data_IF_906127717008
#
_entry.id   IF_906127717008
#
_cell.length_a   1.000
_cell.length_b   1.000
_cell.length_c   1.000
_cell.angle_alpha   90.00
_cell.angle_beta   90.00
_cell.angle_gamma   90.00
#
_symmetry.space_group_name_H-M   'P 1'
#
loop_
_entity.id
_entity.type
_entity.pdbx_description
1 polymer ?
#
# COMPACT_ATOMS: atom_id res chain seq x y z
N UNK A 1 -10.04 9.75 20.70
CA UNK A 1 -11.20 9.20 19.72
C UNK A 1 -11.34 8.69 18.60
N UNK A 2 -11.34 7.98 18.31
CA UNK A 2 -11.41 7.59 16.98
C UNK A 2 -12.61 8.07 16.25
N UNK A 3 -12.66 8.82 15.61
CA UNK A 3 -14.00 8.87 14.70
C UNK A 3 -13.78 7.88 13.78
N UNK A 4 -15.25 7.37 13.94
CA UNK A 4 -15.71 6.55 12.70
C UNK A 4 -15.80 6.87 11.66
N UNK A 5 -14.77 6.89 10.65
CA UNK A 5 -15.13 7.74 9.42
C UNK A 5 -16.96 6.49 9.08
N UNK A 6 -18.00 8.04 8.10
CA UNK A 6 -18.85 7.26 7.82
C UNK A 6 -18.25 6.59 6.50
N UNK A 7 -18.52 5.39 6.57
CA UNK A 7 -17.99 4.27 5.24
C UNK A 7 -18.69 5.08 4.15
N UNK A 8 -19.51 5.59 4.01
CA UNK A 8 -20.78 5.88 2.64
C UNK A 8 -20.45 7.13 2.34
N UNK A 9 -19.36 7.79 3.40
CA UNK A 9 -18.86 9.61 3.11
C UNK A 9 -17.58 9.15 2.94
N UNK A 10 -16.96 8.08 2.61
CA UNK A 10 -15.73 7.84 2.33
C UNK A 10 -15.75 6.83 0.41
N UNK A 11 -16.95 6.33 -0.04
CA UNK A 11 -17.44 5.91 -1.06
C UNK A 11 -17.55 7.06 -2.03
N UNK A 12 -18.46 7.97 -1.41
CA UNK A 12 -18.52 9.37 -2.04
C UNK A 12 -17.82 10.00 -2.36
N UNK A 13 -16.98 10.54 -0.98
CA UNK A 13 -15.78 11.38 -1.93
C UNK A 13 -14.80 10.51 -2.69
N UNK A 14 -14.70 9.15 -2.60
CA UNK A 14 -14.10 8.55 -3.87
C UNK A 14 -14.45 8.45 -5.39
N UNK A 15 -16.36 8.27 -5.16
CA UNK A 15 -16.54 8.04 -6.33
C UNK A 15 -16.64 9.57 -7.08
N UNK A 16 -16.59 10.42 -6.37
CA UNK A 16 -16.47 12.31 -6.84
C UNK A 16 -15.38 12.27 -7.44
N UNK A 17 -14.21 11.93 -6.99
CA UNK A 17 -13.11 12.15 -7.49
C UNK A 17 -12.83 11.57 -8.81
N UNK A 18 -13.12 9.85 -8.55
CA UNK A 18 -12.61 8.94 -9.92
C UNK A 18 -13.50 7.91 -11.05
N UNK A 19 -14.53 8.30 -10.40
CA UNK A 19 -15.62 7.81 -10.64
C UNK A 19 -16.53 7.90 -11.97
N UNK A 20 -15.98 8.99 -12.85
CA UNK A 20 -15.86 9.85 -14.04
C UNK A 20 -14.58 9.04 -14.93
N UNK A 21 -13.83 8.88 -14.26
CA UNK A 21 -12.69 8.48 -15.02
C UNK A 21 -12.60 7.29 -15.71
N UNK A 22 -12.18 7.16 -16.89
CA UNK A 22 -12.12 5.86 -17.61
C UNK A 22 -11.00 5.40 -16.68
N UNK A 23 -10.52 3.80 -17.59
CA UNK A 23 -9.29 2.72 -17.29
C UNK A 23 -7.74 3.98 -17.18
N UNK A 24 -8.02 4.18 -18.71
CA UNK A 24 -6.88 4.66 -18.45
C UNK A 24 -6.22 6.16 -18.42
N UNK A 25 -7.09 6.73 -18.20
CA UNK A 25 -7.31 7.82 -17.31
C UNK A 25 -6.49 7.43 -15.69
N UNK A 26 -7.17 6.40 -15.23
CA UNK A 26 -6.69 6.19 -13.90
C UNK A 26 -5.97 5.35 -13.82
N UNK A 27 -5.01 4.94 -15.20
CA UNK A 27 -3.57 4.49 -15.08
C UNK A 27 -2.96 6.22 -15.54
N UNK A 28 -2.95 7.06 -15.81
CA UNK A 28 -2.52 7.77 -16.00
C UNK A 28 -2.30 9.20 -14.90
N UNK A 29 -3.16 9.14 -14.17
CA UNK A 29 -3.21 9.31 -12.54
C UNK A 29 -2.50 8.75 -11.82
N UNK A 30 -2.28 7.65 -11.95
CA UNK A 30 -1.95 6.67 -11.33
C UNK A 30 -0.27 6.46 -11.39
N UNK A 31 0.55 6.72 -12.30
CA UNK A 31 1.56 7.27 -12.98
C UNK A 31 1.83 8.04 -12.85
N UNK A 32 1.12 9.14 -12.34
CA UNK A 32 2.21 10.34 -11.74
C UNK A 32 2.30 10.67 -10.27
N UNK A 33 3.79 10.57 -10.07
CA UNK A 33 4.37 10.48 -8.66
C UNK A 33 3.26 11.62 -7.11
N UNK A 34 2.85 12.07 -8.05
CA UNK A 34 2.38 13.78 -7.15
C UNK A 34 1.14 13.01 -6.74
N UNK A 35 0.50 11.98 -6.98
CA UNK A 35 -0.59 11.06 -6.61
C UNK A 35 -0.29 9.77 -5.99
N UNK A 36 0.72 8.91 -6.54
CA UNK A 36 1.60 7.74 -6.41
C UNK A 36 2.82 7.68 -5.82
N UNK A 37 2.92 8.23 -4.81
CA UNK A 37 4.90 8.54 -5.15
C UNK A 37 5.51 7.31 -5.13
N UNK A 38 5.34 6.80 -4.37
CA UNK A 38 5.44 5.16 -4.41
C UNK A 38 5.71 4.40 -5.98
N UNK A 39 5.35 4.92 -6.57
CA UNK A 39 4.88 4.09 -8.03
C UNK A 39 6.00 4.85 -9.11
N UNK A 40 7.06 3.29 -9.72
CA UNK A 40 7.62 3.80 -10.34
C UNK A 40 7.96 2.84 -11.72
N UNK A 41 8.17 3.52 -12.86
CA UNK A 41 7.77 2.90 -13.93
C UNK A 41 8.88 1.45 -14.28
N UNK A 42 8.25 0.18 -14.14
CA UNK A 42 8.89 -0.54 -14.61
C UNK A 42 9.60 -1.17 -15.59
N UNK A 43 9.51 0.05 -16.81
CA UNK A 43 9.81 0.01 -17.89
C UNK A 43 9.33 -0.89 -18.89
N UNK A 44 7.72 -0.93 -18.80
CA UNK A 44 6.88 -1.63 -19.55
C UNK A 44 6.40 -3.11 -18.85
N UNK A 45 7.42 -3.47 -17.58
CA UNK A 45 7.17 -4.86 -17.04
C UNK A 45 6.50 -4.52 -15.22
N UNK A 46 6.33 -5.46 -15.01
CA UNK A 46 5.80 -5.30 -13.32
C UNK A 46 6.71 -5.59 -12.59
N UNK A 47 6.76 -4.71 -11.35
CA UNK A 47 7.16 -4.65 -10.20
C UNK A 47 6.78 -4.56 -8.77
N UNK A 48 7.13 -5.74 -8.05
CA UNK A 48 6.54 -5.10 -6.80
C UNK A 48 7.44 -4.13 -5.90
N UNK A 49 6.32 -2.97 -5.88
CA UNK A 49 6.88 -1.85 -5.01
C UNK A 49 7.20 -2.19 -3.52
N UNK A 50 8.17 -2.11 -3.22
CA UNK A 50 8.43 -2.72 -2.01
C UNK A 50 8.22 -1.86 -0.21
N UNK A 51 7.60 -2.49 0.56
CA UNK A 51 6.96 -1.75 1.66
C UNK A 51 7.16 -0.89 2.44
N UNK A 52 8.99 -0.81 2.15
CA UNK A 52 9.50 0.38 2.69
C UNK A 52 9.63 2.06 1.88
N UNK A 53 9.17 1.62 0.72
CA UNK A 53 8.78 2.76 0.09
C UNK A 53 7.40 3.36 0.18
N UNK A 54 6.58 2.30 0.02
CA UNK A 54 4.79 2.54 0.41
C UNK A 54 4.93 3.04 1.70
N UNK A 55 5.63 3.13 3.09
CA UNK A 55 5.88 3.17 4.39
C UNK A 55 6.24 4.83 4.40
N UNK A 56 7.33 4.74 3.73
CA UNK A 56 7.86 6.22 3.33
C UNK A 56 6.83 6.99 2.73
N UNK A 57 6.53 6.82 1.23
CA UNK A 57 5.31 7.46 1.12
C UNK A 57 3.87 8.27 1.59
N UNK A 58 4.07 7.47 2.23
CA UNK A 58 2.24 7.97 3.19
C UNK A 58 3.11 8.37 4.83
N UNK A 59 3.97 8.72 4.91
CA UNK A 59 4.66 9.42 5.83
C UNK A 59 4.37 8.66 7.49
N UNK A 60 4.38 7.35 7.19
CA UNK A 60 4.87 6.23 8.45
C UNK A 60 6.15 6.62 9.00
N UNK A 61 5.97 7.27 10.62
CA UNK A 61 7.90 7.59 11.33
C UNK A 61 8.03 5.78 11.68
N UNK A 62 9.49 5.92 12.17
CA UNK A 62 10.23 4.76 12.45
C UNK A 62 10.00 3.39 11.23
N UNK A 63 10.09 3.57 10.13
CA UNK A 63 10.01 2.90 8.97
C UNK A 63 10.44 1.69 9.18
N UNK A 64 12.27 2.03 9.63
CA UNK A 64 12.97 0.74 9.45
C UNK A 64 12.60 -0.39 10.89
N UNK A 65 11.78 0.16 11.72
CA UNK A 65 11.90 -0.38 12.44
C UNK A 65 10.42 -0.99 12.56
N UNK A 66 9.66 -1.03 12.21
CA UNK A 66 8.47 -1.46 11.65
C UNK A 66 8.98 -2.60 10.36
N UNK A 67 9.80 -2.65 9.50
CA UNK A 67 10.59 -3.36 9.08
C UNK A 67 11.12 -4.78 9.29
N UNK A 68 12.00 -4.02 10.36
CA UNK A 68 12.53 -5.16 11.64
C UNK A 68 11.44 -6.10 12.31
N UNK A 69 10.57 -5.54 12.86
CA UNK A 69 9.54 -6.08 13.31
C UNK A 69 8.82 -7.03 12.66
N UNK A 70 8.57 -6.45 11.03
CA UNK A 70 7.44 -7.66 10.35
C UNK A 70 8.37 -8.88 9.63
N UNK A 71 9.79 -8.64 9.88
CA UNK A 71 10.44 -9.50 9.28
C UNK A 71 10.60 -10.72 10.53
N UNK A 72 10.73 -10.26 11.76
CA UNK A 72 11.08 -11.33 12.68
C UNK A 72 9.31 -11.96 13.23
N UNK A 73 8.08 -11.21 13.10
CA UNK A 73 7.22 -11.95 12.68
C UNK A 73 6.74 -13.28 11.87
N UNK A 74 7.40 -12.54 10.60
CA UNK A 74 7.31 -13.73 9.55
C UNK A 74 7.99 -14.69 9.86
N UNK A 75 9.18 -14.79 10.58
CA UNK A 75 10.21 -15.58 10.98
C UNK A 75 9.99 -16.41 11.74
N UNK A 76 8.67 -16.09 12.82
CA UNK A 76 7.90 -16.67 13.96
C UNK A 76 6.96 -17.53 13.26
N UNK A 77 6.06 -16.71 12.19
CA UNK A 77 5.15 -17.68 11.42
C UNK A 77 5.53 -18.97 11.16
N UNK A 78 7.00 -19.16 10.01
CA UNK A 78 7.36 -19.87 9.40
C UNK A 78 7.93 -21.02 10.17
N UNK A 79 8.30 -20.70 11.52
CA UNK A 79 8.63 -21.42 12.78
C UNK A 79 7.38 -22.18 12.75
N UNK A 80 6.14 -21.88 13.50
CA UNK A 80 4.86 -22.65 13.45
C UNK A 80 4.69 -23.27 12.26
N UNK A 81 4.54 -22.79 11.32
CA UNK A 81 4.32 -23.30 10.05
C UNK A 81 5.07 -24.97 10.15
N UNK A 82 6.39 -24.79 10.19
CA UNK A 82 7.27 -26.12 10.33
C UNK A 82 6.73 -27.11 11.36
N UNK A 83 6.10 -26.53 12.14
CA UNK A 83 6.38 -27.21 13.31
C UNK A 83 4.88 -28.10 13.35
N UNK A 84 4.18 -27.57 12.66
CA UNK A 84 2.48 -27.83 12.16
C UNK A 84 2.20 -29.15 11.47
N UNK A 85 3.38 -29.16 10.82
CA UNK A 85 3.87 -29.88 9.58
C UNK A 85 4.93 -31.23 9.70
N UNK A 86 4.57 -31.38 10.98
CA UNK A 86 5.37 -32.51 11.56
C UNK A 86 4.36 -33.26 12.59
#
# INVERSE_FOLDING_TARGET
MFTRFDDLACEEAVWQQFGSMSQWELVDWTHDPRNVPEWEDPDGGSAIIPMQRILHSVGVEHVEEILEANETLKAIDRAFEAARAN
#
